data_IF_181954979951
#
_entry.id   IF_181954979951
#
_cell.length_a   1.000
_cell.length_b   1.000
_cell.length_c   1.000
_cell.angle_alpha   90.00
_cell.angle_beta   90.00
_cell.angle_gamma   90.00
#
_symmetry.space_group_name_H-M   'P 1'
#
loop_
_entity.id
_entity.type
_entity.pdbx_description
1 polymer ?
#
# COMPACT_ATOMS: atom_id res chain seq x y z
N UNK A 1 -2.01 22.32 -18.54
CA UNK A 1 -0.98 21.35 -18.75
C UNK A 1 -1.23 20.90 -20.25
N UNK A 2 -1.00 21.21 -21.44
CA UNK A 2 -1.15 19.91 -22.58
C UNK A 2 -0.37 18.86 -22.80
N UNK A 3 -0.17 18.11 -21.28
CA UNK A 3 0.41 16.76 -21.33
C UNK A 3 -0.88 15.93 -20.72
N UNK A 4 -0.45 14.59 -21.01
CA UNK A 4 -1.20 13.35 -20.57
C UNK A 4 0.16 13.45 -19.18
N UNK A 5 -0.55 12.27 -18.32
CA UNK A 5 -0.64 11.60 -17.13
C UNK A 5 0.82 11.53 -16.71
N UNK A 6 1.10 10.51 -18.22
CA UNK A 6 3.25 9.61 -18.54
C UNK A 6 3.94 10.75 -18.72
N UNK A 7 3.47 11.54 -19.49
CA UNK A 7 4.40 13.04 -19.87
C UNK A 7 4.83 13.77 -18.54
N UNK A 8 3.60 14.13 -17.83
CA UNK A 8 4.18 14.56 -16.59
C UNK A 8 4.78 14.11 -16.04
N UNK A 9 4.29 12.71 -15.82
CA UNK A 9 5.20 12.11 -14.66
C UNK A 9 6.73 11.70 -15.31
N UNK A 10 6.94 11.66 -16.22
CA UNK A 10 7.95 11.49 -16.80
C UNK A 10 8.93 12.74 -16.59
N UNK A 11 8.44 13.76 -17.30
CA UNK A 11 9.25 15.01 -16.64
C UNK A 11 9.55 14.91 -15.24
N UNK A 12 8.75 14.75 -14.65
CA UNK A 12 9.02 15.08 -13.04
C UNK A 12 9.83 14.58 -12.57
N UNK A 13 10.22 12.85 -12.49
CA UNK A 13 11.25 11.92 -12.30
C UNK A 13 12.70 12.57 -13.25
N UNK A 14 12.54 13.20 -14.48
CA UNK A 14 13.69 13.66 -15.26
C UNK A 14 14.33 14.81 -14.81
N UNK A 15 13.79 15.65 -13.79
CA UNK A 15 13.93 16.93 -13.40
C UNK A 15 14.63 16.68 -12.08
N UNK A 16 13.66 15.17 -10.94
CA UNK A 16 14.44 15.18 -9.56
C UNK A 16 15.81 14.65 -9.96
N UNK A 17 15.90 13.62 -11.04
CA UNK A 17 17.40 12.83 -11.70
C UNK A 17 18.17 13.97 -11.69
N UNK A 18 18.06 15.30 -12.53
CA UNK A 18 18.65 15.85 -12.88
C UNK A 18 19.08 16.61 -12.01
N UNK A 19 18.23 16.98 -10.85
CA UNK A 19 18.34 18.16 -9.60
C UNK A 19 19.28 17.40 -8.81
N UNK A 20 18.98 15.97 -8.30
CA UNK A 20 19.55 14.93 -7.18
C UNK A 20 20.17 13.70 -7.40
N UNK A 21 20.36 13.59 -9.02
CA UNK A 21 20.59 12.63 -9.16
C UNK A 21 20.40 11.31 -8.91
N UNK A 22 18.88 11.17 -8.36
CA UNK A 22 18.50 10.07 -7.56
C UNK A 22 17.45 9.93 -8.81
N UNK A 23 17.29 8.51 -9.27
CA UNK A 23 16.10 7.88 -9.85
C UNK A 23 15.15 7.38 -9.21
N UNK A 24 13.79 7.20 -9.56
CA UNK A 24 12.53 7.21 -8.66
C UNK A 24 11.39 6.64 -9.63
N UNK A 25 11.27 5.57 -9.41
CA UNK A 25 9.49 4.60 -10.48
C UNK A 25 8.22 5.39 -9.98
N UNK A 26 7.21 5.55 -10.66
CA UNK A 26 6.22 5.86 -10.75
C UNK A 26 5.12 4.85 -11.38
N UNK A 27 3.96 4.72 -10.45
CA UNK A 27 2.97 4.77 -10.69
C UNK A 27 1.82 5.57 -10.94
N UNK A 28 1.17 4.77 -12.24
CA UNK A 28 0.19 5.89 -12.46
C UNK A 28 -1.56 5.07 -12.58
N UNK A 29 -2.46 5.20 -12.01
CA UNK A 29 -3.56 4.84 -11.28
C UNK A 29 -4.97 5.87 -11.68
N UNK A 30 -6.02 5.19 -11.73
CA UNK A 30 -7.39 5.48 -11.67
C UNK A 30 -8.07 5.93 -10.54
N UNK A 31 -7.66 5.76 -9.33
CA UNK A 31 -7.04 5.58 -7.94
C UNK A 31 -6.24 5.48 -6.89
N UNK A 32 -5.99 5.85 -5.85
CA UNK A 32 -4.65 6.09 -5.11
C UNK A 32 -4.29 4.38 -4.62
N UNK A 33 -5.12 3.58 -4.40
CA UNK A 33 -5.06 2.24 -4.81
C UNK A 33 -4.11 1.51 -5.90
N UNK A 34 -4.75 1.94 -6.87
CA UNK A 34 -3.91 1.47 -8.43
C UNK A 34 -2.30 1.89 -8.73
N UNK A 35 -2.67 3.71 -8.46
CA UNK A 35 -1.54 4.02 -8.52
C UNK A 35 -0.12 3.57 -7.73
N UNK A 36 -0.69 3.21 -6.74
CA UNK A 36 0.35 2.23 -5.40
C UNK A 36 0.90 1.45 -6.20
N UNK A 37 -0.33 0.17 -6.40
CA UNK A 37 0.22 -0.95 -7.26
C UNK A 37 0.73 -1.14 -8.19
N UNK A 38 0.41 -0.17 -9.49
CA UNK A 38 1.37 -0.23 -10.32
C UNK A 38 2.69 0.32 -9.83
N UNK A 39 3.23 1.01 -9.03
CA UNK A 39 4.80 2.09 -8.49
C UNK A 39 4.87 0.22 -7.95
N UNK A 40 4.50 -0.30 -7.12
CA UNK A 40 5.32 -1.29 -6.02
C UNK A 40 5.35 -2.52 -6.66
N UNK A 41 4.07 -3.32 -8.01
CA UNK A 41 4.31 -4.50 -8.01
C UNK A 41 4.68 -4.36 -9.74
N UNK A 42 4.43 -3.29 -10.55
CA UNK A 42 4.47 -3.07 -11.70
C UNK A 42 5.64 -2.47 -12.53
N UNK A 43 5.62 -1.31 -11.41
CA UNK A 43 7.12 -0.75 -12.50
C UNK A 43 8.56 -0.86 -11.93
N UNK A 44 8.33 -1.80 -10.77
CA UNK A 44 9.77 -2.18 -9.86
C UNK A 44 10.51 -3.06 -11.26
N UNK A 45 9.12 -3.76 -12.37
CA UNK A 45 9.93 -5.41 -12.39
C UNK A 45 9.67 -4.58 -14.44
N UNK A 46 9.40 -3.16 -14.85
CA UNK A 46 9.45 -3.00 -16.09
C UNK A 46 11.37 -2.51 -16.56
N UNK A 47 11.50 -2.43 -17.65
CA UNK A 47 12.50 -2.18 -18.05
C UNK A 47 12.41 -0.69 -18.33
N UNK A 48 13.42 -0.40 -17.22
CA UNK A 48 13.97 1.32 -17.86
C UNK A 48 14.19 1.73 -19.08
N UNK A 49 13.23 3.17 -19.21
CA UNK A 49 13.76 4.24 -20.59
C UNK A 49 15.27 3.94 -20.81
N UNK A 50 15.75 5.13 -21.72
CA UNK A 50 17.05 5.31 -21.79
C UNK A 50 17.91 6.19 -20.80
N UNK A 51 16.32 6.73 -20.28
CA UNK A 51 17.40 7.91 -18.61
C UNK A 51 16.76 7.53 -17.51
N UNK A 52 17.00 5.67 -17.35
CA UNK A 52 16.70 4.65 -16.40
C UNK A 52 14.84 5.24 -15.41
N UNK A 53 14.21 5.84 -16.40
CA UNK A 53 12.36 5.94 -15.75
C UNK A 53 11.77 4.55 -15.95
N UNK A 54 11.47 4.25 -14.70
CA UNK A 54 10.32 2.96 -14.85
C UNK A 54 8.84 3.56 -14.22
N UNK A 55 8.08 3.41 -15.36
CA UNK A 55 6.61 4.00 -15.09
C UNK A 55 5.38 2.88 -15.67
N UNK A 56 4.58 2.77 -14.44
CA UNK A 56 3.55 1.56 -14.95
C UNK A 56 2.21 2.52 -14.46
N UNK A 57 1.32 1.89 -15.30
CA UNK A 57 -0.14 2.29 -15.36
C UNK A 57 -1.45 1.23 -15.18
N UNK A 58 -2.31 1.54 -14.52
CA UNK A 58 -3.36 0.30 -14.14
C UNK A 58 -4.23 1.38 -14.41
N UNK A 59 -5.40 0.69 -15.00
CA UNK A 59 -7.23 1.07 -14.63
C UNK A 59 -7.48 -0.40 -13.87
N UNK A 60 -8.53 -0.38 -13.01
CA UNK A 60 -9.54 -1.71 -13.08
C UNK A 60 -9.02 -2.70 -13.98
N UNK A 61 -9.80 -2.62 -15.03
CA UNK A 61 -9.49 -3.80 -15.63
C UNK A 61 -8.41 -4.45 -16.22
N UNK A 62 -7.26 -3.19 -16.72
CA UNK A 62 -5.63 -3.88 -16.26
C UNK A 62 -5.39 -4.29 -15.19
N UNK A 63 -5.89 -3.87 -13.66
CA UNK A 63 -5.42 -4.71 -12.75
C UNK A 63 -6.07 -6.14 -12.61
N UNK A 64 -7.24 -6.01 -12.87
CA UNK A 64 -7.67 -7.65 -12.67
C UNK A 64 -7.06 -8.36 -13.68
N UNK A 65 -6.65 -7.87 -14.88
CA UNK A 65 -6.47 -8.69 -15.95
C UNK A 65 -4.51 -9.36 -15.49
N UNK A 66 -3.55 -8.19 -15.43
CA UNK A 66 -2.86 -8.63 -14.73
C UNK A 66 -2.36 -9.39 -13.33
N UNK A 67 -3.07 -8.61 -12.71
CA UNK A 67 -2.91 -8.79 -11.14
C UNK A 67 -3.81 -9.51 -10.53
N UNK A 68 -4.90 -10.24 -10.74
CA UNK A 68 -5.77 -10.37 -9.88
C UNK A 68 -5.12 -12.20 -9.49
N UNK A 69 -4.26 -12.37 -10.36
CA UNK A 69 -3.44 -13.91 -10.52
C UNK A 69 -2.25 -13.98 -9.84
N UNK A 70 -1.68 -12.83 -9.11
CA UNK A 70 -0.08 -12.13 -8.64
C UNK A 70 -0.35 -12.57 -7.38
N UNK A 71 1.08 -13.06 -6.80
CA UNK A 71 1.50 -13.54 -5.45
C UNK A 71 2.83 -13.39 -5.22
N UNK A 72 3.12 -12.94 -3.92
CA UNK A 72 2.46 -13.18 -2.85
C UNK A 72 1.25 -11.87 -2.48
N UNK A 73 0.35 -12.31 -1.65
CA UNK A 73 -0.50 -11.43 -1.41
C UNK A 73 -0.05 -10.32 -0.74
N UNK A 74 1.02 -10.42 0.05
CA UNK A 74 2.38 -9.32 0.84
C UNK A 74 2.32 -8.29 -0.31
N UNK A 75 2.42 -8.70 -1.51
CA UNK A 75 3.07 -7.04 -2.09
C UNK A 75 1.63 -6.67 -2.58
N UNK A 76 1.00 -6.49 -2.31
CA UNK A 76 -0.76 -5.80 -2.41
C UNK A 76 -0.53 -4.54 -1.01
N UNK A 77 -0.96 -3.70 -1.01
CA UNK A 77 -0.80 -2.51 -0.18
C UNK A 77 -1.74 -3.07 0.76
N UNK A 78 -1.42 -2.49 2.15
CA UNK A 78 -2.69 -3.06 3.05
C UNK A 78 -2.76 -4.67 3.46
N UNK A 79 -2.17 -5.45 2.72
CA UNK A 79 -2.33 -6.63 2.88
C UNK A 79 -1.10 -7.21 3.62
N UNK A 80 -1.11 -7.09 5.20
CA UNK A 80 0.31 -7.55 5.52
C UNK A 80 0.55 -9.20 5.91
N UNK A 81 1.20 -9.43 6.37
CA UNK A 81 1.96 -11.23 6.64
C UNK A 81 0.52 -11.83 7.24
N UNK A 82 -0.26 -11.44 8.13
CA UNK A 82 -1.15 -11.39 9.36
C UNK A 82 -2.50 -12.49 8.03
N UNK A 83 -2.99 -11.05 7.57
CA UNK A 83 -4.15 -11.10 6.49
C UNK A 83 -3.49 -12.07 5.19
N UNK A 84 -2.30 -12.26 4.96
CA UNK A 84 -2.18 -13.39 4.10
C UNK A 84 -2.31 -14.83 4.46
N UNK A 85 -1.38 -14.95 5.68
CA UNK A 85 -1.46 -16.31 6.31
C UNK A 85 -3.18 -16.69 6.51
N UNK A 86 -3.94 -15.54 7.21
CA UNK A 86 -5.30 -16.37 7.55
C UNK A 86 -6.01 -16.31 6.19
N UNK A 87 -5.88 -15.37 4.66
CA UNK A 87 -6.57 -16.27 3.69
C UNK A 87 -5.74 -17.36 2.65
N UNK A 88 -4.32 -17.46 3.20
CA UNK A 88 -3.88 -18.74 3.04
C UNK A 88 -4.70 -19.83 3.30
N UNK A 89 -5.06 -19.94 4.72
CA UNK A 89 -5.28 -21.27 5.75
C UNK A 89 -6.62 -21.40 5.15
N UNK A 90 -7.72 -20.44 4.70
CA UNK A 90 -8.77 -20.57 3.90
C UNK A 90 -8.25 -21.10 2.66
N UNK A 91 -7.52 -21.21 1.44
CA UNK A 91 -7.50 -21.44 0.49
C UNK A 91 -7.77 -20.35 -0.96
N UNK A 92 -7.70 -18.80 0.09
CA UNK A 92 -7.83 -17.95 -0.74
C UNK A 92 -6.17 -17.24 -1.02
N UNK A 93 -5.82 -17.21 -2.02
CA UNK A 93 -4.28 -16.79 -2.37
C UNK A 93 -3.86 -15.85 -2.95
N UNK A 94 -5.09 -15.26 -4.19
CA UNK A 94 -4.55 -13.82 -4.96
C UNK A 94 -5.93 -12.99 -4.53
N UNK A 95 -5.63 -11.94 -4.88
CA UNK A 95 -6.54 -10.95 -4.95
C UNK A 95 -8.27 -11.43 -5.80
N UNK A 96 -7.77 -11.90 -6.69
CA UNK A 96 -8.96 -12.85 -7.90
C UNK A 96 -9.64 -13.80 -7.11
N UNK A 97 -9.03 -14.60 -5.76
CA UNK A 97 -9.55 -14.99 -5.43
C UNK A 97 -10.68 -14.22 -3.97
N UNK A 98 -10.06 -13.20 -3.59
CA UNK A 98 -10.96 -12.52 -2.49
C UNK A 98 -12.29 -12.07 -3.39
N UNK A 99 -11.80 -11.69 -4.23
CA UNK A 99 -13.08 -10.72 -5.30
C UNK A 99 -13.56 -11.84 -5.56
N UNK A 100 -13.98 -13.14 -5.98
CA UNK A 100 -14.79 -14.00 -6.18
C UNK A 100 -15.56 -14.35 -5.11
N UNK A 101 -14.58 -14.53 -3.70
CA UNK A 101 -15.38 -14.83 -2.46
C UNK A 101 -16.44 -13.68 -2.19
N UNK A 102 -16.06 -12.83 -2.53
CA UNK A 102 -17.54 -11.77 -2.05
C UNK A 102 -18.43 -11.93 -2.98
N UNK A 103 -18.20 -12.42 -3.93
CA UNK A 103 -19.39 -12.64 -5.07
C UNK A 103 -20.23 -14.17 -4.36
N UNK A 104 -20.05 -14.37 -3.26
CA UNK A 104 -20.49 -16.10 -3.04
C UNK A 104 -21.87 -15.53 -2.33
N UNK A 105 -22.91 -16.75 -2.85
CA UNK A 105 -24.28 -16.55 -1.94
C UNK A 105 -24.07 -17.02 -0.48
N UNK A 106 -25.00 -16.24 0.15
CA UNK A 106 -25.19 -16.27 1.41
C UNK A 106 -24.88 -17.63 2.07
N UNK A 107 -25.26 -18.95 1.45
CA UNK A 107 -25.03 -20.32 2.04
C UNK A 107 -24.20 -21.02 1.62
N UNK A 108 -23.29 -20.12 0.68
CA UNK A 108 -21.72 -20.70 0.11
C UNK A 108 -20.54 -20.82 1.24
N UNK A 109 -19.83 -21.84 1.36
CA UNK A 109 -18.96 -21.44 2.04
C UNK A 109 -17.36 -20.26 2.14
N UNK A 110 -17.52 -19.96 0.33
CA UNK A 110 -16.71 -18.56 0.61
C UNK A 110 -17.45 -17.69 -0.11
N UNK A 111 -17.82 -16.82 1.17
CA UNK A 111 -18.83 -15.82 0.80
C UNK A 111 -18.50 -14.04 1.58
N UNK A 112 -18.84 -13.22 0.94
CA UNK A 112 -18.55 -11.65 2.06
C UNK A 112 -18.19 -11.90 3.37
N UNK A 113 -19.80 -12.86 4.29
CA UNK A 113 -19.54 -13.28 5.75
C UNK A 113 -18.34 -13.69 5.87
N UNK A 114 -17.86 -14.80 5.08
CA UNK A 114 -16.53 -15.41 5.73
C UNK A 114 -15.21 -14.25 6.12
N UNK A 115 -15.33 -13.13 4.95
CA UNK A 115 -14.46 -12.39 4.87
C UNK A 115 -14.33 -11.16 6.21
N UNK A 116 -15.56 -11.04 6.41
CA UNK A 116 -16.48 -10.28 7.83
C UNK A 116 -15.69 -10.92 8.70
N UNK A 117 -16.29 -12.11 9.10
CA UNK A 117 -15.67 -12.89 10.28
C UNK A 117 -14.11 -12.76 10.35
N UNK A 118 -13.34 -12.70 9.49
CA UNK A 118 -12.06 -13.10 9.46
C UNK A 118 -11.34 -11.68 9.87
N UNK A 119 -11.58 -10.48 9.53
CA UNK A 119 -11.24 -9.39 9.38
C UNK A 119 -12.10 -8.11 9.65
N UNK A 120 -13.42 -8.34 10.41
CA UNK A 120 -14.10 -7.50 10.57
C UNK A 120 -14.56 -6.36 9.51
N UNK A 121 -14.96 -5.15 10.00
CA UNK A 121 -14.58 -4.11 8.97
C UNK A 121 -13.79 -3.47 7.66
N UNK A 122 -12.63 -3.79 8.07
CA UNK A 122 -11.41 -4.30 7.21
C UNK A 122 -11.78 -5.23 5.97
N UNK A 123 -12.77 -6.45 6.46
CA UNK A 123 -13.08 -6.89 4.82
C UNK A 123 -13.71 -5.94 3.89
N UNK A 124 -14.12 -4.79 4.33
CA UNK A 124 -14.95 -3.91 3.42
C UNK A 124 -13.51 -3.22 2.39
N UNK A 125 -12.69 -2.91 2.99
CA UNK A 125 -11.55 -2.46 2.45
C UNK A 125 -10.54 -3.06 1.44
N UNK A 126 -10.68 -4.53 1.84
CA UNK A 126 -10.15 -5.59 1.46
C UNK A 126 -10.78 -6.20 -0.05
N UNK A 127 -12.08 -6.01 0.04
CA UNK A 127 -13.06 -6.80 -1.09
C UNK A 127 -12.71 -5.70 -2.04
N UNK A 128 -13.22 -4.13 -1.56
CA UNK A 128 -12.59 -3.02 -2.49
C UNK A 128 -11.49 -3.12 -3.57
N UNK A 129 -10.24 -3.19 -2.45
CA UNK A 129 -9.06 -3.50 -3.18
C UNK A 129 -8.88 -4.80 -3.99
N UNK A 130 -9.59 -5.60 -3.45
CA UNK A 130 -9.64 -7.17 -5.00
C UNK A 130 -9.91 -6.57 -5.98
N UNK A 131 -11.34 -5.68 -6.31
CA UNK A 131 -11.78 -5.35 -7.39
C UNK A 131 -11.36 -4.21 -7.94
N UNK A 132 -10.16 -3.67 -7.26
CA UNK A 132 -9.37 -2.13 -7.80
C UNK A 132 -9.88 -1.16 -7.72
N UNK A 133 -11.20 -0.82 -6.43
CA UNK A 133 -11.79 0.48 -5.72
C UNK A 133 -11.32 0.77 -4.58
N UNK A 134 -10.79 1.92 -4.68
CA UNK A 134 -10.50 2.74 -3.53
C UNK A 134 -11.50 3.70 -3.38
N UNK A 135 -11.97 4.24 -2.36
CA UNK A 135 -13.29 5.50 -2.64
C UNK A 135 -12.68 6.85 -2.14
N UNK A 136 -11.75 6.55 -1.32
CA UNK A 136 -10.48 7.62 -0.85
C UNK A 136 -9.83 8.53 -1.99
N UNK A 137 -10.21 10.12 -1.68
CA UNK A 137 -9.47 10.74 -2.95
C UNK A 137 -8.49 11.37 -2.24
N UNK A 138 -7.53 12.49 -2.81
CA UNK A 138 -6.33 13.07 -2.48
C UNK A 138 -7.30 14.08 -2.15
N UNK A 139 -8.08 14.79 -2.38
CA UNK A 139 -9.20 15.81 -1.46
C UNK A 139 -9.44 15.22 0.01
N UNK A 140 -10.12 14.06 0.17
CA UNK A 140 -10.66 13.51 1.45
C UNK A 140 -9.68 13.79 2.29
N UNK A 141 -8.22 12.82 1.60
CA UNK A 141 -7.25 12.58 2.72
C UNK A 141 -6.74 14.52 2.70
N UNK A 142 -6.83 15.21 2.34
CA UNK A 142 -6.28 16.73 2.58
C UNK A 142 -7.23 17.08 3.47
N UNK A 143 -8.82 16.68 3.52
CA UNK A 143 -9.36 17.31 4.23
C UNK A 143 -9.96 16.64 5.79
N UNK A 144 -9.34 15.53 5.99
CA UNK A 144 -9.18 14.62 6.98
C UNK A 144 -8.60 15.11 8.17
N UNK A 145 -9.16 15.60 9.16
CA UNK A 145 -9.07 15.97 10.22
C UNK A 145 -9.31 15.09 11.58
N UNK A 146 -7.88 14.57 12.12
CA UNK A 146 -7.98 13.36 13.27
C UNK A 146 -8.76 14.02 14.55
N UNK A 147 -9.48 12.97 14.93
CA UNK A 147 -10.09 13.61 16.51
C UNK A 147 -8.86 13.91 17.60
N UNK A 148 -8.11 12.89 17.16
CA UNK A 148 -6.69 12.83 18.05
C UNK A 148 -5.59 12.70 17.66
N UNK A 149 -4.71 13.69 18.50
CA UNK A 149 -3.14 13.85 17.79
C UNK A 149 -2.14 12.47 18.81
N UNK A 150 -1.90 12.23 18.13
CA UNK A 150 -0.46 11.59 18.63
C UNK A 150 0.83 11.54 18.28
N UNK A 151 2.27 12.07 18.79
CA UNK A 151 3.34 12.19 18.76
C UNK A 151 3.84 11.00 18.77
N UNK A 152 4.65 10.21 18.05
CA UNK A 152 5.31 8.78 17.99
C UNK A 152 6.90 9.22 18.04
N UNK A 153 7.59 8.12 18.75
CA UNK A 153 9.02 8.08 18.11
C UNK A 153 9.57 6.81 18.31
N UNK A 154 10.22 6.24 17.21
CA UNK A 154 10.85 4.66 16.68
C UNK A 154 12.64 4.51 16.39
N UNK A 155 13.45 3.91 17.02
CA UNK A 155 14.96 3.80 16.59
C UNK A 155 14.99 2.37 16.66
N UNK A 156 15.59 2.36 15.84
CA UNK A 156 16.17 1.16 15.33
C UNK A 156 17.72 0.32 15.84
N UNK A 157 17.69 -0.62 16.87
CA UNK A 157 18.91 -1.14 17.63
C UNK A 157 19.53 -1.43 16.41
N UNK A 158 21.24 -1.50 16.70
CA UNK A 158 22.18 -2.16 16.18
C UNK A 158 22.28 -3.72 16.22
N UNK A 159 22.16 -3.78 17.71
CA UNK A 159 22.48 -5.21 18.48
C UNK A 159 21.25 -5.30 19.18
N UNK A 160 20.71 -6.34 20.02
CA UNK A 160 20.11 -6.52 20.77
C UNK A 160 21.17 -5.74 22.33
N UNK A 161 20.01 -4.91 23.41
CA UNK A 161 20.20 -4.52 24.06
C UNK A 161 20.12 -4.90 25.54
N UNK A 162 20.61 -4.85 26.45
CA UNK A 162 20.63 -5.16 28.24
C UNK A 162 19.01 -4.40 28.56
N UNK A 163 18.29 -4.75 29.24
CA UNK A 163 17.20 -3.98 30.20
C UNK A 163 17.33 -2.34 30.47
N UNK A 164 18.83 -2.95 30.81
CA UNK A 164 19.27 -1.62 31.44
C UNK A 164 19.60 -0.51 30.53
N UNK A 165 20.13 -0.47 29.49
CA UNK A 165 20.61 0.17 28.02
C UNK A 165 19.10 0.31 27.69
N UNK A 166 18.36 -0.47 27.31
CA UNK A 166 17.01 -0.47 27.10
C UNK A 166 16.54 0.78 27.20
N UNK A 167 16.39 0.70 28.55
CA UNK A 167 15.62 1.92 29.24
C UNK A 167 16.22 2.99 29.27
N UNK A 168 17.62 3.25 29.57
CA UNK A 168 18.50 4.39 28.59
C UNK A 168 17.64 4.91 27.59
N UNK A 169 17.49 4.02 26.80
CA UNK A 169 17.08 4.46 24.94
C UNK A 169 15.66 5.33 24.99
N UNK A 170 14.65 4.77 26.11
CA UNK A 170 13.62 4.83 26.17
C UNK A 170 13.48 6.33 26.81
N UNK A 171 14.26 6.61 27.81
CA UNK A 171 13.50 7.41 28.64
C UNK A 171 14.26 8.59 27.83
N UNK A 172 15.49 8.85 27.20
CA UNK A 172 16.10 9.42 25.85
C UNK A 172 14.96 9.86 24.69
N UNK A 173 14.02 8.90 24.43
CA UNK A 173 12.63 9.20 23.55
C UNK A 173 11.57 9.91 24.11
N UNK A 174 11.53 9.52 25.16
CA UNK A 174 10.34 10.16 25.90
C UNK A 174 10.58 11.53 26.19
N UNK A 175 12.21 12.05 26.61
CA UNK A 175 12.04 13.38 26.85
C UNK A 175 12.57 14.31 25.72
N UNK A 176 12.67 13.48 24.42
CA UNK A 176 12.59 14.09 22.84
C UNK A 176 11.53 14.05 22.90
N UNK A 177 10.20 13.64 22.87
CA UNK A 177 8.64 13.42 22.53
C UNK A 177 8.53 14.62 23.42
N UNK A 178 8.53 14.37 24.41
CA UNK A 178 8.46 15.72 25.55
C UNK A 178 8.29 17.24 25.31
N UNK A 179 9.49 17.07 24.26
CA UNK A 179 10.20 18.46 23.55
C UNK A 179 9.75 18.97 22.60
N UNK A 180 9.17 17.55 21.87
CA UNK A 180 8.36 18.33 20.36
C UNK A 180 6.49 18.65 20.94
N UNK A 181 6.11 18.02 22.17
CA UNK A 181 4.84 18.50 22.43
C UNK A 181 4.68 20.08 23.03
N UNK A 182 6.19 21.17 23.34
CA UNK A 182 5.90 22.45 23.68
C UNK A 182 6.22 23.37 22.58
#
# INVERSE_FOLDING_TARGET
YHMTAHELTTRMIRDVQKETGITATAGIGTNLYLAKIAMDIMAKHIEPDADGVRIAELDEMSYRRYLWGHRPLTDFWRVGRGYAKKLEERGIYTMGDIARCSLGKENDYYNEDLLYRMFGVNAELLIDHAWGYEPCTIADVKAYQPENHSVGSGQVLACPYTVQKARLVVREMADLLALDLV
#
